data_IF_730505526077
#
_entry.id   IF_730505526077
#
_cell.length_a   1.000
_cell.length_b   1.000
_cell.length_c   1.000
_cell.angle_alpha   90.00
_cell.angle_beta   90.00
_cell.angle_gamma   90.00
#
_symmetry.space_group_name_H-M   'P 1'
#
loop_
_entity.id
_entity.type
_entity.pdbx_description
1 polymer ?
#
# COMPACT_ATOMS: atom_id res chain seq x y z
N UNK A 1 -2.30 -17.55 16.82
CA UNK A 1 -1.98 -16.45 18.58
C UNK A 1 -2.21 -15.31 18.07
N UNK A 2 -3.63 -14.36 18.04
CA UNK A 2 -3.89 -13.24 17.60
C UNK A 2 -2.83 -12.25 18.36
N UNK A 3 -1.76 -11.55 16.99
CA UNK A 3 -0.77 -10.56 18.00
C UNK A 3 -1.21 -9.56 18.77
N UNK A 4 -0.68 -9.09 19.67
CA UNK A 4 -1.34 -8.35 20.47
C UNK A 4 -0.44 -7.26 21.24
N UNK A 5 -0.80 -5.71 20.83
CA UNK A 5 0.31 -4.71 20.75
C UNK A 5 -0.41 -3.77 21.81
N UNK A 6 0.67 -3.46 22.85
CA UNK A 6 0.74 -2.42 23.46
C UNK A 6 0.69 -0.83 22.63
N UNK A 7 0.08 -0.20 23.07
CA UNK A 7 0.40 1.54 22.89
C UNK A 7 1.48 2.03 22.39
N UNK A 8 2.83 1.80 23.14
CA UNK A 8 4.04 2.10 23.07
C UNK A 8 4.77 0.91 21.39
N UNK A 9 4.46 0.30 22.03
CA UNK A 9 4.46 -0.93 20.47
C UNK A 9 3.99 -0.30 19.23
N UNK A 10 2.38 -0.19 19.34
CA UNK A 10 1.91 0.50 17.79
C UNK A 10 2.79 2.29 17.65
N UNK A 11 3.53 2.50 18.84
CA UNK A 11 3.99 3.94 18.34
C UNK A 11 5.45 3.76 17.96
N UNK A 12 6.04 2.07 18.58
CA UNK A 12 7.56 2.43 17.81
C UNK A 12 7.75 1.61 15.99
N UNK A 13 6.30 0.95 16.18
CA UNK A 13 6.29 0.32 14.75
C UNK A 13 5.60 1.63 13.89
N UNK A 14 5.16 2.21 14.10
CA UNK A 14 4.76 3.22 13.29
C UNK A 14 5.45 4.58 13.39
N UNK A 15 5.98 4.49 14.08
CA UNK A 15 7.03 6.08 14.31
C UNK A 15 6.15 7.36 14.57
N UNK A 16 5.27 6.87 15.38
CA UNK A 16 3.86 8.23 15.10
C UNK A 16 4.10 8.31 16.96
N UNK A 17 4.20 9.24 17.35
CA UNK A 17 4.11 9.92 18.75
C UNK A 17 2.45 9.05 19.28
N UNK A 18 2.63 8.88 20.71
CA UNK A 18 1.13 8.58 21.50
C UNK A 18 0.01 9.67 21.38
N UNK A 19 0.31 11.45 21.24
CA UNK A 19 -0.84 12.14 20.62
C UNK A 19 -1.37 11.69 19.72
N UNK A 20 -0.92 11.77 18.67
CA UNK A 20 -1.03 11.73 17.19
C UNK A 20 -2.30 10.15 17.33
N UNK A 21 -1.60 8.88 17.88
CA UNK A 21 -2.10 7.84 18.00
C UNK A 21 -3.69 7.90 18.21
N UNK A 22 -3.57 8.59 19.16
CA UNK A 22 -4.78 8.98 20.31
C UNK A 22 -5.16 10.01 19.35
N UNK A 23 -5.17 10.96 19.11
CA UNK A 23 -5.99 11.65 17.87
C UNK A 23 -6.77 11.04 16.64
N UNK A 24 -5.95 10.03 16.22
CA UNK A 24 -6.68 9.59 15.07
C UNK A 24 -7.82 8.70 15.42
N UNK A 25 -7.72 8.23 16.61
CA UNK A 25 -8.71 7.28 17.34
C UNK A 25 -10.14 8.03 18.17
N UNK A 26 -9.72 9.44 18.25
CA UNK A 26 -10.77 10.21 18.63
C UNK A 26 -11.36 10.67 17.54
N UNK A 27 -10.99 11.50 15.96
CA UNK A 27 -11.90 11.30 14.97
C UNK A 27 -11.90 10.00 14.32
N UNK A 28 -12.00 9.23 14.81
CA UNK A 28 -12.62 7.79 13.97
C UNK A 28 -12.07 7.37 12.57
N UNK A 29 -10.37 7.54 12.83
CA UNK A 29 -9.56 6.97 11.74
C UNK A 29 -9.00 5.68 11.85
N UNK A 30 -8.79 5.65 13.23
CA UNK A 30 -8.34 4.16 13.51
C UNK A 30 -9.51 3.70 15.12
N UNK A 31 -9.56 2.80 15.01
CA UNK A 31 -10.13 1.94 15.41
C UNK A 31 -10.49 2.05 17.09
N UNK A 32 -11.60 1.68 17.83
CA UNK A 32 -10.95 1.96 19.63
C UNK A 32 -9.89 1.07 19.93
N UNK A 33 -9.06 1.12 21.08
CA UNK A 33 -8.65 0.02 21.57
C UNK A 33 -8.96 -0.99 22.02
N UNK A 34 -9.05 -2.43 22.24
CA UNK A 34 -10.68 -3.72 22.53
C UNK A 34 -9.89 -3.29 24.21
N UNK A 35 -10.90 -3.71 24.86
CA UNK A 35 -11.30 -3.47 26.62
C UNK A 35 -10.72 -2.31 26.90
N UNK A 36 -11.03 -2.63 28.10
CA UNK A 36 -11.49 -1.47 28.86
C UNK A 36 -10.10 -0.79 29.40
N UNK A 37 -9.91 0.64 29.57
CA UNK A 37 -8.71 1.50 30.06
C UNK A 37 -7.67 0.21 30.58
N UNK A 38 -7.46 0.16 31.25
CA UNK A 38 -5.96 -0.94 32.07
C UNK A 38 -5.48 -1.85 31.37
N UNK A 39 -6.80 -2.64 30.71
CA UNK A 39 -6.33 -3.67 30.24
C UNK A 39 -6.74 -3.50 28.41
N UNK A 40 -6.95 -2.30 28.13
CA UNK A 40 -7.08 -2.03 26.26
C UNK A 40 -5.82 -2.55 26.03
N UNK A 41 -5.70 -2.80 24.46
CA UNK A 41 -4.97 -3.43 23.58
C UNK A 41 -5.59 -3.04 22.70
N UNK A 42 -4.30 -3.85 21.37
CA UNK A 42 -4.45 -3.13 19.98
C UNK A 42 -4.26 -4.17 19.03
N UNK A 43 -4.86 -4.59 18.03
CA UNK A 43 -4.24 -5.72 17.14
C UNK A 43 -3.39 -5.28 16.08
N UNK A 44 -3.19 -6.01 14.87
CA UNK A 44 -2.84 -5.41 13.59
C UNK A 44 -3.98 -4.83 12.70
N UNK A 45 -4.93 -5.25 12.81
CA UNK A 45 -6.24 -4.33 12.52
C UNK A 45 -5.58 -2.56 12.53
N UNK A 46 -5.56 -2.11 14.00
CA UNK A 46 -4.99 -0.84 14.69
C UNK A 46 -3.51 -0.74 13.60
N UNK A 47 -2.38 -1.60 13.95
CA UNK A 47 -1.82 -1.33 12.86
C UNK A 47 -1.66 -0.55 11.78
N UNK A 48 -2.06 -1.64 10.97
CA UNK A 48 -2.42 -1.64 9.61
C UNK A 48 -3.43 -0.07 9.43
N UNK A 49 -4.49 0.27 9.86
CA UNK A 49 -4.56 1.38 9.83
C UNK A 49 -4.05 2.50 10.24
N UNK A 50 -2.94 2.62 10.87
CA UNK A 50 -1.99 3.51 11.22
C UNK A 50 -1.07 3.65 10.44
N UNK A 51 -0.67 2.26 9.63
CA UNK A 51 0.51 2.43 8.43
C UNK A 51 0.03 2.92 7.53
N UNK A 52 -1.36 2.78 7.38
CA UNK A 52 -2.18 3.34 5.75
C UNK A 52 -2.09 5.02 6.06
N UNK A 53 -2.70 5.20 7.31
CA UNK A 53 -3.11 6.70 7.44
C UNK A 53 -1.27 7.64 7.28
N UNK A 54 -0.42 6.81 7.95
CA UNK A 54 1.11 7.28 7.57
C UNK A 54 1.72 7.81 6.57
N UNK A 55 0.65 6.50 5.34
CA UNK A 55 1.63 6.41 4.21
C UNK A 55 1.02 7.43 3.49
N UNK A 56 -0.48 8.25 3.55
CA UNK A 56 -1.23 8.38 2.98
C UNK A 56 -1.11 10.52 3.48
N UNK A 57 -0.89 10.52 4.79
CA UNK A 57 0.16 12.01 5.60
C UNK A 57 1.35 12.33 4.77
N UNK A 58 2.59 11.12 4.62
CA UNK A 58 3.78 11.44 3.79
C UNK A 58 3.62 11.42 2.58
N UNK A 59 2.54 11.22 2.00
CA UNK A 59 1.83 11.76 0.34
C UNK A 59 1.54 12.95 0.71
N UNK A 60 1.36 13.83 1.38
CA UNK A 60 0.51 14.90 1.88
C UNK A 60 -1.03 15.33 1.60
N UNK A 61 -1.78 14.22 1.72
CA UNK A 61 -2.88 13.64 1.76
C UNK A 61 -3.54 14.09 2.97
N UNK A 62 -4.29 15.51 2.72
CA UNK A 62 -5.07 15.89 4.41
C UNK A 62 -5.94 15.26 4.95
N UNK A 63 -6.37 15.09 6.22
CA UNK A 63 -6.98 14.25 6.92
C UNK A 63 -8.28 13.70 6.99
N UNK A 64 -9.16 14.88 6.30
CA UNK A 64 -10.59 14.66 6.06
C UNK A 64 -10.46 13.94 4.82
N UNK A 65 -9.65 13.96 3.80
CA UNK A 65 -9.31 13.19 2.63
C UNK A 65 -8.98 11.31 2.92
N UNK A 66 -7.98 11.09 3.94
CA UNK A 66 -7.66 10.34 4.86
C UNK A 66 -9.07 9.31 5.12
N UNK A 67 -9.45 9.94 5.98
CA UNK A 67 -11.01 9.51 6.35
C UNK A 67 -11.79 9.16 5.09
N UNK A 68 -11.89 9.82 4.18
CA UNK A 68 -12.92 9.17 2.90
C UNK A 68 -12.14 8.02 2.32
N UNK A 69 -10.98 7.93 2.04
CA UNK A 69 -10.44 6.31 1.85
C UNK A 69 -9.87 5.73 2.96
N UNK A 70 -10.34 5.66 3.69
CA UNK A 70 -10.33 4.46 4.86
C UNK A 70 -11.50 3.89 5.28
N UNK A 71 -12.55 4.81 4.43
CA UNK A 71 -14.04 4.34 4.61
C UNK A 71 -14.35 3.38 3.17
N UNK A 72 -13.78 3.53 2.77
CA UNK A 72 -13.57 2.30 0.95
C UNK A 72 -13.58 3.34 -0.37
N UNK A 73 -13.69 5.15 -0.06
CA UNK A 73 -13.23 5.45 -1.02
C UNK A 73 -11.65 5.79 -1.85
N UNK A 74 -11.84 5.89 -2.89
CA UNK A 74 -10.67 6.06 -4.06
C UNK A 74 -9.19 6.74 -3.66
N UNK A 75 -8.33 6.42 -3.09
CA UNK A 75 -7.41 6.80 -3.15
C UNK A 75 -6.47 7.80 -3.66
N UNK A 76 -6.77 9.10 -2.96
CA UNK A 76 -6.09 10.22 -4.16
C UNK A 76 -4.91 10.42 -3.97
N UNK A 77 -3.89 9.16 -3.61
CA UNK A 77 -2.56 9.05 -3.77
C UNK A 77 -2.62 8.49 -5.15
N UNK A 78 -2.08 8.71 -6.69
CA UNK A 78 -2.20 8.42 -7.47
C UNK A 78 -0.74 7.72 -7.58
N UNK A 79 -0.57 6.32 -7.69
CA UNK A 79 0.72 5.49 -7.72
C UNK A 79 1.31 6.51 -8.62
N UNK A 80 2.11 7.31 -7.63
CA UNK A 80 3.22 8.14 -8.35
C UNK A 80 3.09 8.98 -9.24
N UNK A 81 2.52 10.58 -8.55
CA UNK A 81 2.44 11.29 -9.25
C UNK A 81 3.91 12.04 -10.09
N UNK A 82 3.75 11.99 -11.88
CA UNK A 82 4.89 12.12 -12.16
C UNK A 82 5.32 13.11 -12.46
N UNK A 83 6.79 13.23 -11.90
CA UNK A 83 7.65 15.15 -12.34
C UNK A 83 7.75 15.40 -13.33
N UNK A 84 7.57 16.09 -13.75
CA UNK A 84 8.78 16.55 -15.00
C UNK A 84 10.25 16.43 -14.42
N UNK A 85 10.65 15.59 -15.31
CA UNK A 85 12.08 15.02 -15.13
C UNK A 85 12.21 13.66 -14.86
N UNK A 86 10.94 12.96 -14.56
CA UNK A 86 11.11 11.73 -14.43
C UNK A 86 11.17 10.29 -15.41
N UNK A 87 12.69 9.86 -15.26
CA UNK A 87 13.09 8.36 -16.30
C UNK A 87 12.19 7.27 -16.00
N UNK A 88 11.40 6.57 -16.88
CA UNK A 88 11.21 5.21 -16.65
C UNK A 88 11.93 4.69 -17.50
N UNK A 89 12.22 3.44 -17.04
CA UNK A 89 12.57 2.17 -18.34
C UNK A 89 11.53 1.22 -17.60
N UNK A 90 10.80 0.77 -19.41
CA UNK A 90 9.71 -0.03 -19.62
C UNK A 90 10.11 -0.95 -21.03
N UNK A 91 9.59 -2.07 -20.77
CA UNK A 91 9.91 -3.35 -21.36
C UNK A 91 8.72 -3.39 -22.06
N UNK A 92 8.66 -3.17 -23.86
CA UNK A 92 8.05 -3.31 -24.60
C UNK A 92 8.11 -4.80 -25.51
N UNK A 93 6.94 -5.57 -25.36
CA UNK A 93 7.55 -7.29 -25.43
C UNK A 93 6.28 -7.34 -26.93
N UNK A 94 6.62 -7.45 -27.76
CA UNK A 94 5.35 -7.90 -28.95
C UNK A 94 4.94 -9.41 -29.06
N UNK A 95 4.13 -9.89 -28.80
CA UNK A 95 3.25 -11.04 -28.79
C UNK A 95 3.08 -11.14 -30.04
N UNK A 96 1.38 -10.63 -30.33
CA UNK A 96 1.36 -11.26 -31.95
C UNK A 96 0.61 -9.96 -32.40
N UNK A 97 0.08 -9.70 -33.73
CA UNK A 97 -0.40 -8.55 -34.12
C UNK A 97 -1.91 -8.42 -33.76
N UNK A 98 -1.63 -7.47 -33.31
CA UNK A 98 -2.93 -7.23 -32.08
C UNK A 98 -2.56 -7.15 -30.53
N UNK A 99 -1.43 -7.79 -30.42
CA UNK A 99 -1.57 -8.03 -28.59
C UNK A 99 0.02 -7.80 -28.42
N UNK A 100 -0.04 -6.92 -27.54
CA UNK A 100 1.10 -6.16 -26.70
C UNK A 100 1.37 -6.56 -25.76
N UNK A 101 2.35 -6.17 -24.61
CA UNK A 101 2.91 -6.16 -23.13
C UNK A 101 3.99 -5.13 -23.29
N UNK A 102 3.49 -4.26 -22.40
CA UNK A 102 4.17 -3.45 -21.27
C UNK A 102 4.26 -3.18 -19.91
N UNK A 103 5.77 -3.30 -19.55
CA UNK A 103 5.87 -3.72 -18.26
C UNK A 103 6.65 -2.66 -17.59
N UNK A 104 6.68 -2.58 -16.68
CA UNK A 104 7.38 -1.26 -15.62
C UNK A 104 8.12 -2.45 -14.92
N UNK A 105 9.47 -3.16 -14.64
CA UNK A 105 10.13 -3.76 -13.84
C UNK A 105 10.12 -3.62 -12.41
N UNK A 106 10.20 -2.29 -12.34
CA UNK A 106 10.66 -1.52 -10.92
C UNK A 106 9.44 -1.41 -10.00
N UNK A 107 8.29 -0.90 -10.87
CA UNK A 107 7.22 -1.04 -10.50
C UNK A 107 6.04 -2.09 -9.65
N UNK A 108 6.85 -3.11 -10.61
CA UNK A 108 6.28 -4.32 -10.66
C UNK A 108 6.53 -5.02 -9.66
N UNK A 109 8.00 -4.24 -9.09
CA UNK A 109 9.07 -5.20 -8.29
C UNK A 109 9.82 -6.36 -9.13
N UNK A 110 10.11 -6.42 -10.04
CA UNK A 110 10.75 -7.68 -11.10
C UNK A 110 12.30 -7.82 -11.03
N UNK A 111 12.91 -8.85 -10.76
CA UNK A 111 14.03 -8.58 -10.95
C UNK A 111 14.01 -8.92 -12.69
N UNK A 112 15.64 -8.96 -13.38
CA UNK A 112 15.07 -9.36 -14.47
C UNK A 112 15.22 -10.77 -14.51
N UNK A 113 15.49 -11.34 -14.04
CA UNK A 113 15.27 -12.88 -14.36
C UNK A 113 13.55 -13.49 -14.11
N UNK A 114 12.83 -12.75 -13.41
CA UNK A 114 11.64 -12.93 -13.05
C UNK A 114 11.02 -12.28 -14.11
N UNK A 115 11.32 -11.00 -14.57
CA UNK A 115 10.85 -10.40 -16.08
C UNK A 115 10.85 -11.35 -17.09
N UNK A 116 12.05 -11.58 -17.22
CA UNK A 116 12.22 -13.01 -18.46
C UNK A 116 11.35 -14.26 -18.51
N UNK A 117 11.39 -14.50 -17.38
CA UNK A 117 10.80 -15.27 -16.95
C UNK A 117 8.89 -15.81 -16.93
N UNK A 118 8.76 -14.41 -16.61
CA UNK A 118 6.89 -13.93 -16.81
C UNK A 118 6.94 -14.15 -18.40
N UNK A 119 7.50 -12.97 -19.10
CA UNK A 119 7.33 -12.87 -21.12
C UNK A 119 7.56 -14.55 -21.23
N UNK A 120 8.74 -15.12 -20.94
CA UNK A 120 8.02 -16.41 -21.78
C UNK A 120 7.34 -17.24 -21.29
N UNK A 121 6.84 -17.38 -20.38
CA UNK A 121 5.02 -18.39 -19.81
C UNK A 121 4.38 -17.37 -20.42
N UNK A 122 4.04 -15.85 -20.91
CA UNK A 122 3.10 -15.29 -21.61
C UNK A 122 3.07 -15.83 -22.99
N UNK A 123 3.77 -15.70 -23.84
CA UNK A 123 4.35 -16.36 -24.88
C UNK A 123 4.35 -18.37 -25.12
N UNK A 124 4.41 -18.61 -24.12
CA UNK A 124 4.16 -20.09 -24.09
C UNK A 124 2.79 -19.89 -24.49
N UNK A 125 2.02 -19.79 -23.34
CA UNK A 125 0.69 -19.47 -22.75
C UNK A 125 -0.29 -18.94 -24.36
N UNK A 126 0.01 -17.78 -25.00
CA UNK A 126 -0.21 -17.66 -26.54
C UNK A 126 -0.13 -18.75 -27.18
N UNK A 127 1.18 -18.76 -27.36
CA UNK A 127 1.39 -20.27 -28.39
C UNK A 127 0.32 -21.43 -28.09
N UNK A 128 0.06 -21.98 -27.18
CA UNK A 128 -1.21 -23.04 -26.81
C UNK A 128 -2.85 -22.75 -27.06
N UNK A 129 -2.82 -21.37 -27.03
CA UNK A 129 -4.26 -20.51 -27.45
C UNK A 129 -4.34 -20.90 -29.12
N UNK A 130 -3.50 -20.79 -29.89
CA UNK A 130 -3.61 -21.27 -31.31
C UNK A 130 -3.85 -22.69 -31.72
#
# INVERSE_FOLDING_TARGET
MTTIYSIDQLCALTDLPKRTVRYYMQLGLVDRPVGETRAAHYTPVHLGQLMQIRKLADAGVSLERIRTVMAGGESPVAEGERQPGAIRVRSHVFIAPGIELQIDPQEAGLSPEQLRAFVRSVMTEWEKTK
#
